data_IF_997818808323
#
_entry.id   IF_997818808323
#
_cell.length_a   1.000
_cell.length_b   1.000
_cell.length_c   1.000
_cell.angle_alpha   90.00
_cell.angle_beta   90.00
_cell.angle_gamma   90.00
#
_symmetry.space_group_name_H-M   'P 1'
#
loop_
_entity.id
_entity.type
_entity.pdbx_description
1 polymer ?
#
# COMPACT_ATOMS: atom_id res chain seq x y z
N UNK A 1 -51.29 6.02 -79.86
CA UNK A 1 -50.43 5.18 -79.28
C UNK A 1 -49.38 6.49 -78.66
N UNK A 2 -49.34 6.27 -77.42
CA UNK A 2 -48.29 7.01 -76.32
C UNK A 2 -47.54 6.19 -76.15
N UNK A 3 -45.55 6.32 -76.07
CA UNK A 3 -44.75 5.80 -75.92
C UNK A 3 -44.38 6.83 -74.65
N UNK A 4 -44.36 5.94 -73.45
CA UNK A 4 -44.18 6.41 -71.78
C UNK A 4 -42.43 6.16 -71.80
N UNK A 5 -41.64 6.82 -72.23
CA UNK A 5 -40.38 7.08 -71.52
C UNK A 5 -39.52 7.58 -69.93
N UNK A 6 -39.50 5.80 -69.66
CA UNK A 6 -38.81 5.71 -67.84
C UNK A 6 -37.70 6.56 -68.42
N UNK A 7 -37.30 7.35 -67.27
CA UNK A 7 -35.91 8.20 -66.98
C UNK A 7 -35.63 7.88 -65.59
N UNK A 8 -34.64 6.86 -65.82
CA UNK A 8 -34.16 6.11 -64.18
C UNK A 8 -33.00 7.32 -63.97
N UNK A 9 -33.06 8.22 -62.73
CA UNK A 9 -32.25 8.91 -62.40
C UNK A 9 -31.50 7.98 -61.21
N UNK A 10 -30.28 7.56 -62.00
CA UNK A 10 -28.86 6.88 -60.89
C UNK A 10 -28.14 7.94 -59.72
N UNK A 11 -29.00 7.79 -58.61
CA UNK A 11 -28.14 8.99 -57.79
C UNK A 11 -27.14 8.28 -57.00
N UNK A 12 -25.70 8.99 -58.13
CA UNK A 12 -24.76 8.23 -57.52
C UNK A 12 -23.84 8.74 -56.18
N UNK A 13 -24.23 8.33 -54.86
CA UNK A 13 -23.99 8.84 -53.43
C UNK A 13 -22.72 8.51 -53.41
N UNK A 14 -21.91 9.89 -53.46
CA UNK A 14 -20.03 9.45 -52.62
C UNK A 14 -20.13 9.59 -51.66
N UNK A 15 -20.13 8.56 -50.82
CA UNK A 15 -19.87 8.17 -49.82
C UNK A 15 -18.41 8.91 -49.33
N UNK A 16 -17.94 9.92 -49.11
CA UNK A 16 -16.96 10.56 -48.58
C UNK A 16 -16.83 9.95 -46.74
N UNK A 17 -16.07 8.79 -47.31
CA UNK A 17 -15.47 8.44 -45.90
C UNK A 17 -14.37 9.29 -45.14
N UNK A 18 -14.32 10.07 -44.53
CA UNK A 18 -13.67 10.54 -43.48
C UNK A 18 -13.15 9.33 -42.61
N UNK A 19 -12.20 9.27 -42.91
CA UNK A 19 -11.71 8.27 -41.91
C UNK A 19 -10.80 9.25 -40.74
N UNK A 20 -11.25 9.24 -39.48
CA UNK A 20 -10.85 9.80 -38.44
C UNK A 20 -9.12 9.92 -38.58
N UNK A 21 -8.63 11.12 -38.60
CA UNK A 21 -6.71 10.93 -38.23
C UNK A 21 -6.50 10.26 -36.88
N UNK A 22 -6.59 9.44 -36.27
CA UNK A 22 -6.06 9.13 -35.31
C UNK A 22 -4.69 9.60 -35.25
N UNK A 23 -4.08 10.67 -34.53
CA UNK A 23 -2.96 11.62 -34.31
C UNK A 23 -2.63 10.59 -32.91
N UNK A 24 -1.51 9.58 -33.14
CA UNK A 24 -1.18 8.99 -31.83
C UNK A 24 -0.79 9.95 -30.91
N UNK A 25 -1.23 10.10 -29.58
CA UNK A 25 -0.91 10.95 -28.69
C UNK A 25 0.95 11.28 -28.60
N UNK A 26 0.95 12.78 -28.94
CA UNK A 26 2.06 13.31 -28.70
C UNK A 26 3.15 12.61 -27.03
N UNK A 27 3.98 11.32 -26.90
CA UNK A 27 4.93 11.20 -26.18
C UNK A 27 5.55 12.33 -25.48
N UNK A 28 6.23 12.83 -24.62
CA UNK A 28 7.46 13.85 -24.17
C UNK A 28 7.79 13.46 -22.88
N UNK A 29 9.15 13.41 -22.51
CA UNK A 29 9.36 13.45 -21.14
C UNK A 29 9.68 15.15 -20.79
N UNK A 30 9.24 16.07 -21.26
CA UNK A 30 8.85 17.36 -21.00
C UNK A 30 10.67 17.91 -20.40
N UNK A 31 10.80 18.35 -19.16
CA UNK A 31 11.32 18.83 -18.67
C UNK A 31 12.64 17.45 -17.40
N UNK A 32 12.16 16.24 -17.83
CA UNK A 32 12.58 15.41 -17.30
C UNK A 32 13.67 14.40 -17.96
N UNK A 33 14.67 14.33 -17.38
CA UNK A 33 15.66 13.34 -17.65
C UNK A 33 15.38 11.96 -17.38
N UNK A 34 14.81 11.40 -18.02
CA UNK A 34 14.67 9.64 -17.32
C UNK A 34 15.49 8.93 -17.53
N UNK A 35 16.91 9.12 -18.02
CA UNK A 35 18.07 8.35 -18.53
C UNK A 35 18.19 7.03 -17.28
N UNK A 36 18.84 7.74 -16.36
CA UNK A 36 18.62 7.33 -15.11
C UNK A 36 17.90 7.70 -14.18
N UNK A 37 16.83 6.89 -13.65
CA UNK A 37 16.05 6.82 -12.67
C UNK A 37 15.91 5.93 -12.05
N UNK A 38 15.75 6.67 -10.38
CA UNK A 38 16.09 6.16 -8.92
C UNK A 38 14.17 5.89 -8.65
N UNK A 39 13.69 5.36 -7.47
CA UNK A 39 12.80 5.35 -6.59
C UNK A 39 13.00 4.84 -5.48
N UNK A 40 12.84 5.67 -3.95
CA UNK A 40 13.24 5.48 -3.13
C UNK A 40 12.37 5.36 -2.24
N UNK A 41 11.71 4.01 -1.18
CA UNK A 41 10.89 4.09 -0.28
C UNK A 41 11.17 2.83 0.69
N UNK A 42 10.03 2.72 1.16
CA UNK A 42 9.61 1.26 1.55
C UNK A 42 9.24 0.37 1.63
N UNK A 43 8.07 -0.05 1.48
CA UNK A 43 7.41 -1.79 1.53
C UNK A 43 6.96 -1.30 0.18
N UNK A 44 5.77 -0.31 0.30
CA UNK A 44 5.23 0.02 -1.11
C UNK A 44 6.19 0.16 -2.43
N UNK A 45 7.24 0.68 -2.26
CA UNK A 45 7.81 0.84 -3.58
C UNK A 45 8.50 -0.33 -3.91
N UNK A 46 8.88 -0.96 -2.69
CA UNK A 46 9.55 -2.34 -3.00
C UNK A 46 8.96 -3.37 -3.93
N UNK A 47 7.69 -3.36 -3.77
CA UNK A 47 6.20 -3.95 -4.30
C UNK A 47 6.43 -5.44 -3.55
N UNK A 48 6.15 -5.15 -2.10
CA UNK A 48 5.57 -6.11 -0.76
C UNK A 48 4.09 -5.89 -0.97
N UNK A 49 3.74 -6.79 -0.85
CA UNK A 49 2.13 -7.15 -1.08
C UNK A 49 2.08 -8.74 -0.82
N UNK A 50 0.50 -8.72 -0.53
CA UNK A 50 -0.02 -10.31 0.75
C UNK A 50 1.28 -10.35 1.59
N UNK A 51 1.20 -9.39 2.33
CA UNK A 51 2.33 -9.63 3.36
C UNK A 51 3.53 -10.33 3.07
N UNK A 52 4.37 -10.46 1.87
CA UNK A 52 5.90 -10.66 1.20
C UNK A 52 6.06 -9.69 0.28
N UNK A 53 7.44 -9.89 -0.13
CA UNK A 53 8.22 -9.24 -1.03
C UNK A 53 8.18 -10.99 -1.99
N UNK A 54 7.84 -10.28 -2.93
CA UNK A 54 7.38 -11.63 -4.17
C UNK A 54 8.26 -11.09 -5.73
N UNK A 55 8.68 -12.10 -6.56
CA UNK A 55 8.97 -11.64 -7.48
C UNK A 55 7.50 -11.28 -8.39
N UNK A 56 6.53 -11.34 -8.21
CA UNK A 56 5.55 -10.92 -9.27
C UNK A 56 4.92 -9.58 -8.40
N UNK A 57 5.19 -9.39 -7.40
CA UNK A 57 5.37 -8.09 -6.40
C UNK A 57 6.04 -6.88 -7.35
N UNK A 58 7.37 -7.77 -7.11
CA UNK A 58 8.34 -6.56 -7.87
C UNK A 58 8.31 -6.21 -9.04
N UNK A 59 7.64 -7.06 -9.85
CA UNK A 59 7.59 -6.59 -11.05
C UNK A 59 6.10 -5.67 -11.67
N UNK A 60 5.32 -5.79 -10.34
CA UNK A 60 4.41 -4.72 -10.80
C UNK A 60 4.08 -3.74 -9.64
N UNK A 61 5.66 -3.30 -8.80
CA UNK A 61 6.08 -2.85 -7.87
C UNK A 61 5.67 -1.24 -8.42
N UNK A 62 5.40 0.00 -7.52
CA UNK A 62 5.23 1.33 -7.99
C UNK A 62 6.48 1.68 -8.88
N UNK A 63 7.53 1.06 -8.20
CA UNK A 63 8.68 1.70 -8.86
C UNK A 63 8.80 1.31 -10.21
N UNK A 64 8.62 -0.20 -10.37
CA UNK A 64 8.60 -0.99 -11.71
C UNK A 64 7.73 0.06 -13.01
N UNK A 65 6.53 0.13 -12.53
CA UNK A 65 5.76 0.68 -13.28
C UNK A 65 5.55 2.25 -13.91
N UNK A 66 6.24 3.10 -12.93
CA UNK A 66 6.88 4.68 -13.41
C UNK A 66 8.14 4.10 -14.11
N UNK A 67 8.86 3.64 -13.93
CA UNK A 67 10.01 3.10 -15.06
C UNK A 67 9.58 2.78 -15.96
N UNK A 68 8.55 2.01 -15.99
CA UNK A 68 8.10 0.98 -17.45
C UNK A 68 7.34 2.38 -18.17
N UNK A 69 6.85 3.51 -17.67
CA UNK A 69 6.16 4.80 -18.44
C UNK A 69 7.16 5.08 -18.91
N UNK A 70 8.11 5.77 -18.14
CA UNK A 70 9.64 6.83 -17.86
C UNK A 70 10.01 6.30 -19.76
N UNK A 71 10.50 4.54 -19.66
CA UNK A 71 11.16 4.04 -20.38
C UNK A 71 10.48 4.80 -22.41
N UNK A 72 8.70 4.41 -22.01
CA UNK A 72 8.36 5.35 -23.30
C UNK A 72 8.59 6.83 -24.10
N UNK A 73 9.48 7.28 -23.45
CA UNK A 73 9.76 8.66 -23.04
C UNK A 73 10.97 8.74 -23.31
N UNK A 74 12.30 7.70 -23.33
CA UNK A 74 13.31 8.16 -23.39
C UNK A 74 14.11 7.58 -21.96
N UNK A 75 13.62 6.99 -20.99
CA UNK A 75 13.90 6.34 -20.39
C UNK A 75 14.96 5.13 -19.93
N UNK A 76 15.92 5.26 -19.48
CA UNK A 76 17.21 4.00 -19.77
C UNK A 76 16.64 2.93 -18.63
N UNK A 77 18.01 2.00 -18.75
CA UNK A 77 17.24 0.59 -17.87
C UNK A 77 17.25 0.87 -16.61
N UNK A 78 16.37 0.43 -16.08
CA UNK A 78 15.49 0.23 -14.83
C UNK A 78 15.57 -1.37 -13.84
N UNK A 79 17.01 -1.51 -13.63
CA UNK A 79 16.91 -2.59 -12.55
C UNK A 79 16.32 -2.82 -10.85
N UNK A 80 16.02 -4.07 -10.92
CA UNK A 80 15.55 -4.65 -9.52
C UNK A 80 16.21 -5.26 -8.55
N UNK A 81 16.26 -5.43 -7.63
CA UNK A 81 16.86 -6.61 -6.55
C UNK A 81 15.96 -7.64 -6.58
N UNK A 82 15.31 -8.34 -7.81
CA UNK A 82 14.33 -9.23 -8.06
C UNK A 82 14.81 -10.68 -6.93
N UNK A 83 13.37 -11.22 -5.95
CA UNK A 83 13.69 -12.56 -5.63
C UNK A 83 13.22 -13.58 -6.89
N UNK A 84 13.13 -14.60 -7.08
CA UNK A 84 13.67 -15.43 -7.57
C UNK A 84 12.20 -15.71 -8.03
N UNK A 85 11.70 -16.39 -9.37
CA UNK A 85 10.30 -16.38 -10.16
C UNK A 85 9.73 -17.13 -8.46
N UNK A 86 10.54 -18.56 -8.60
CA UNK A 86 9.71 -19.94 -8.33
C UNK A 86 10.34 -19.57 -6.15
N UNK A 87 9.99 -17.84 -5.75
CA UNK A 87 10.01 -18.15 -4.40
C UNK A 87 8.76 -17.71 -4.25
N UNK A 88 8.49 -18.46 -2.34
CA UNK A 88 6.97 -18.81 -1.78
C UNK A 88 7.12 -16.91 -1.30
N UNK A 89 7.62 -15.66 -1.57
CA UNK A 89 8.06 -15.05 -1.14
C UNK A 89 8.61 -15.33 0.72
N UNK A 90 8.56 -13.74 1.30
CA UNK A 90 9.29 -13.88 2.47
C UNK A 90 8.37 -11.84 3.44
N UNK A 91 7.78 -12.19 4.12
CA UNK A 91 7.23 -11.74 5.31
C UNK A 91 8.34 -10.89 6.10
N UNK A 92 7.94 -9.28 6.57
CA UNK A 92 8.87 -9.18 7.14
C UNK A 92 9.20 -9.57 8.53
N UNK A 93 8.27 -10.86 8.86
CA UNK A 93 8.39 -12.17 9.91
C UNK A 93 8.49 -13.73 9.50
N UNK A 94 9.27 -13.13 8.35
CA UNK A 94 9.82 -14.37 7.80
C UNK A 94 9.26 -15.92 7.40
N UNK A 95 7.37 -15.28 6.70
CA UNK A 95 6.27 -15.93 6.30
C UNK A 95 6.39 -15.79 5.43
N UNK A 96 5.43 -16.63 4.21
CA UNK A 96 5.34 -17.26 2.75
C UNK A 96 4.18 -16.21 2.47
N UNK A 97 3.85 -15.80 1.63
CA UNK A 97 2.91 -14.81 1.31
C UNK A 97 1.58 -15.38 1.32
N UNK A 98 0.86 -14.37 1.24
CA UNK A 98 -0.82 -14.99 1.88
C UNK A 98 -1.31 -14.83 0.15
N UNK A 99 -2.29 -15.79 -0.01
CA UNK A 99 -2.59 -16.12 -1.19
C UNK A 99 -4.42 -15.95 -0.40
N UNK A 100 -5.13 -16.22 -1.68
CA UNK A 100 -6.89 -16.91 -1.47
C UNK A 100 -6.68 -18.20 -1.17
N UNK A 101 -7.82 -19.09 0.00
CA UNK A 101 -7.81 -20.06 -0.11
C UNK A 101 -9.08 -20.69 1.15
N UNK A 102 -8.75 -21.69 1.02
CA UNK A 102 -10.08 -22.34 1.97
C UNK A 102 -9.56 -22.84 3.23
N UNK A 103 -10.22 -22.20 4.39
CA UNK A 103 -9.84 -22.27 5.81
C UNK A 103 -11.39 -22.62 6.69
N UNK A 104 -11.31 -23.91 6.81
CA UNK A 104 -12.20 -24.55 7.97
C UNK A 104 -11.49 -24.34 8.94
N UNK A 105 -12.94 -23.67 9.93
CA UNK A 105 -12.86 -23.50 11.16
C UNK A 105 -13.12 -24.22 12.26
N UNK A 106 -13.06 -24.05 13.76
CA UNK A 106 -13.27 -25.29 14.25
C UNK A 106 -14.70 -26.05 14.59
N UNK A 107 -15.80 -25.27 13.75
CA UNK A 107 -17.32 -25.64 13.83
C UNK A 107 -17.37 -26.39 12.47
N UNK A 108 -15.79 -26.45 11.72
CA UNK A 108 -16.28 -27.71 10.41
C UNK A 108 -17.02 -26.37 9.34
N UNK A 109 -17.30 -25.17 9.08
CA UNK A 109 -17.42 -24.47 8.42
C UNK A 109 -15.73 -23.91 7.51
N UNK A 110 -16.03 -24.14 6.44
CA UNK A 110 -15.05 -23.57 5.39
C UNK A 110 -14.99 -22.57 5.07
N UNK A 111 -14.19 -21.22 4.96
CA UNK A 111 -14.82 -20.05 4.33
C UNK A 111 -13.22 -19.76 3.38
N UNK A 112 -13.78 -18.80 2.57
CA UNK A 112 -12.77 -18.68 1.71
C UNK A 112 -11.67 -17.11 2.51
N UNK A 113 -10.48 -17.23 2.90
CA UNK A 113 -9.93 -16.49 3.55
C UNK A 113 -8.33 -16.41 3.05
N UNK A 114 -7.60 -15.11 3.11
CA UNK A 114 -6.01 -14.96 3.22
C UNK A 114 -5.53 -16.71 4.12
N UNK A 115 -4.56 -17.36 3.32
CA UNK A 115 -3.80 -18.41 3.92
C UNK A 115 -2.87 -18.49 3.35
N UNK A 116 -1.70 -18.56 4.64
CA UNK A 116 -0.01 -18.85 3.54
C UNK A 116 -0.10 -19.95 2.61
N UNK A 117 0.83 -19.57 1.79
CA UNK A 117 1.40 -20.43 0.60
C UNK A 117 1.80 -21.21 1.09
N UNK A 118 1.82 -22.68 1.02
CA UNK A 118 2.56 -23.77 1.78
C UNK A 118 4.33 -23.76 1.12
N UNK A 119 4.72 -23.75 2.22
CA UNK A 119 6.33 -23.98 1.76
C UNK A 119 6.46 -25.03 1.09
N UNK A 120 7.23 -25.46 -0.55
CA UNK A 120 7.42 -26.47 -1.07
C UNK A 120 8.88 -26.04 -1.48
N UNK A 121 10.33 -26.72 -0.87
CA UNK A 121 10.98 -27.04 -1.29
C UNK A 121 12.11 -25.84 -0.76
N UNK A 122 13.37 -25.44 -1.02
CA UNK A 122 14.53 -24.73 0.09
C UNK A 122 14.24 -22.62 -0.05
N UNK A 123 13.95 -22.55 0.60
CA UNK A 123 13.28 -20.89 0.84
C UNK A 123 15.03 -20.09 1.02
N UNK A 124 16.09 -21.05 0.72
CA UNK A 124 17.08 -20.08 0.87
C UNK A 124 17.25 -19.12 -0.30
N UNK A 125 16.43 -19.40 -0.63
CA UNK A 125 16.74 -17.92 -1.74
C UNK A 125 16.89 -16.49 -1.70
N UNK A 126 17.05 -16.21 -0.12
CA UNK A 126 17.12 -14.95 0.85
C UNK A 126 18.75 -14.54 0.90
N UNK A 127 19.34 -15.67 0.85
CA UNK A 127 21.38 -15.82 1.05
C UNK A 127 21.98 -15.24 -0.32
N UNK A 128 20.93 -15.39 -1.44
CA UNK A 128 21.51 -14.62 -2.55
C UNK A 128 21.87 -12.85 -2.47
N UNK A 129 23.32 -12.47 -2.60
CA UNK A 129 23.91 -11.39 -2.80
C UNK A 129 23.32 -11.01 -3.99
N UNK A 130 22.84 -9.66 -4.62
CA UNK A 130 22.47 -9.42 -5.06
C UNK A 130 23.44 -8.57 -6.11
N UNK A 131 24.04 -7.54 -5.41
CA UNK A 131 24.84 -6.34 -5.85
C UNK A 131 25.58 -6.81 -7.42
N UNK A 132 25.69 -6.29 -8.24
CA UNK A 132 26.57 -6.23 -9.36
C UNK A 132 27.30 -4.99 -9.42
N UNK A 133 28.64 -4.35 -9.44
CA UNK A 133 28.78 -3.53 -9.99
C UNK A 133 28.85 -3.05 -11.47
N UNK A 134 28.52 -3.71 -12.42
CA UNK A 134 28.14 -3.97 -13.63
C UNK A 134 26.77 -2.76 -13.81
N UNK A 135 25.94 -3.05 -13.18
CA UNK A 135 24.64 -2.03 -13.44
C UNK A 135 24.09 -1.55 -11.98
N UNK A 136 23.75 -0.62 -11.92
CA UNK A 136 23.43 -0.32 -10.65
C UNK A 136 21.69 -0.22 -10.94
N UNK A 137 21.24 -0.30 -9.62
CA UNK A 137 19.53 -0.88 -9.37
C UNK A 137 18.69 1.00 -9.57
N UNK A 138 17.58 0.75 -9.97
CA UNK A 138 16.53 1.91 -9.71
C UNK A 138 15.74 1.84 -8.78
N UNK A 139 15.45 0.66 -8.31
CA UNK A 139 14.67 0.49 -6.96
C UNK A 139 15.05 0.14 -6.03
N UNK A 140 15.46 1.19 -5.38
CA UNK A 140 15.44 0.99 -3.76
C UNK A 140 14.21 0.97 -2.52
N UNK A 141 13.39 0.44 -2.87
CA UNK A 141 12.35 -0.04 -2.15
C UNK A 141 12.96 -0.75 -0.83
N UNK A 142 12.76 -0.78 -0.02
CA UNK A 142 13.12 -1.77 1.19
C UNK A 142 11.95 -2.43 2.51
N UNK A 143 11.19 -2.88 2.17
CA UNK A 143 10.20 -3.22 3.61
C UNK A 143 10.55 -3.18 4.61
N UNK A 144 10.04 -2.41 5.32
CA UNK A 144 10.15 -2.18 6.76
C UNK A 144 11.18 -0.93 7.51
N UNK A 145 11.34 -0.28 6.39
CA UNK A 145 12.66 0.96 5.79
C UNK A 145 11.84 1.97 6.84
N UNK A 146 12.10 2.76 7.98
CA UNK A 146 11.70 4.27 7.83
C UNK A 146 12.72 5.45 7.75
N UNK A 147 11.95 6.45 7.44
CA UNK A 147 12.17 7.48 6.83
C UNK A 147 13.51 7.88 7.30
N UNK A 148 14.17 7.64 8.48
CA UNK A 148 15.41 8.05 9.28
C UNK A 148 16.84 6.82 9.06
N UNK A 149 15.99 5.41 9.04
CA UNK A 149 17.07 4.74 8.27
C UNK A 149 17.27 4.90 6.88
N UNK A 150 16.90 5.24 6.17
CA UNK A 150 17.40 5.48 4.77
C UNK A 150 18.85 5.76 4.81
N UNK A 151 19.30 6.43 5.56
CA UNK A 151 20.56 7.50 5.25
C UNK A 151 21.40 6.57 6.82
N UNK A 152 21.09 5.51 7.08
CA UNK A 152 21.99 4.64 8.72
C UNK A 152 22.68 3.60 7.73
N UNK A 153 23.92 4.05 7.78
CA UNK A 153 24.91 3.09 7.47
C UNK A 153 25.15 2.01 8.02
N UNK A 154 25.39 0.78 7.13
CA UNK A 154 25.29 -0.70 7.70
C UNK A 154 23.98 -1.06 8.54
N UNK A 155 23.07 -0.94 7.61
CA UNK A 155 21.18 -0.77 7.84
C UNK A 155 21.45 -2.67 7.36
N UNK A 156 22.11 -2.61 6.32
CA UNK A 156 22.09 -4.12 6.01
C UNK A 156 22.21 -5.62 6.97
N UNK A 157 22.91 -5.17 7.45
CA UNK A 157 23.13 -5.60 9.25
C UNK A 157 21.39 -6.19 9.89
N UNK A 158 20.88 -5.08 9.86
CA UNK A 158 19.55 -5.14 10.62
C UNK A 158 18.20 -5.48 9.92
N UNK A 159 18.51 -5.10 8.34
CA UNK A 159 17.63 -5.42 7.18
C UNK A 159 17.71 -6.17 5.91
N UNK A 160 17.28 -7.71 6.67
CA UNK A 160 17.80 -8.45 5.21
C UNK A 160 17.26 -8.50 3.74
N UNK A 161 16.28 -7.78 3.48
CA UNK A 161 15.87 -7.31 2.32
C UNK A 161 17.09 -6.33 1.76
N UNK A 162 17.46 -5.69 2.57
CA UNK A 162 18.22 -4.32 2.05
C UNK A 162 19.60 -5.40 1.39
N UNK A 163 19.76 -6.15 2.80
CA UNK A 163 21.27 -6.61 2.50
C UNK A 163 22.01 -7.62 1.33
N UNK A 164 20.54 -8.21 0.47
CA UNK A 164 20.52 -8.56 -0.68
C UNK A 164 21.17 -7.45 -1.67
N UNK A 165 21.05 -6.50 -1.65
CA UNK A 165 22.18 -5.61 -2.56
C UNK A 165 21.96 -4.20 -2.20
N UNK A 166 23.13 -4.41 -0.82
CA UNK A 166 23.03 -3.35 -0.78
C UNK A 166 24.66 -3.43 -1.14
N UNK A 167 25.57 -2.11 -1.24
CA UNK A 167 26.68 -2.22 -1.95
C UNK A 167 28.18 -2.68 -1.41
N UNK A 168 27.64 -2.42 0.22
CA UNK A 168 28.40 -3.00 1.06
C UNK A 168 28.10 -2.88 2.38
N UNK A 169 28.65 -3.85 2.99
CA UNK A 169 28.21 -3.82 5.17
C UNK A 169 28.24 -2.34 5.45
N UNK A 170 28.67 -1.45 5.37
CA UNK A 170 28.50 0.11 5.72
C UNK A 170 27.60 1.01 5.13
N UNK A 171 27.30 0.48 3.71
CA UNK A 171 26.31 1.66 3.08
C UNK A 171 25.04 1.69 3.53
N UNK A 172 24.26 2.85 2.97
CA UNK A 172 23.20 3.22 3.52
C UNK A 172 22.20 3.00 1.91
N UNK A 173 20.59 2.98 2.40
CA UNK A 173 20.06 3.14 1.08
C UNK A 173 20.39 4.16 0.03
N UNK A 174 20.24 5.47 0.62
CA UNK A 174 21.11 7.04 0.03
C UNK A 174 22.29 6.74 -0.33
N UNK A 175 23.27 6.46 0.35
CA UNK A 175 24.09 6.25 -0.76
C UNK A 175 23.97 5.38 -1.74
N UNK A 176 23.65 4.28 -2.30
CA UNK A 176 23.25 3.66 -2.98
C UNK A 176 22.88 4.18 -4.56
N UNK A 177 21.82 4.68 -3.64
CA UNK A 177 20.40 5.18 -4.50
C UNK A 177 21.42 6.48 -5.14
N UNK A 178 22.19 7.56 -5.00
CA UNK A 178 23.29 8.36 -5.23
C UNK A 178 24.06 7.90 -6.16
N UNK A 179 25.13 6.59 -5.67
CA UNK A 179 26.06 6.33 -6.54
C UNK A 179 25.35 5.70 -7.71
N UNK A 180 24.05 5.53 -8.14
CA UNK A 180 23.89 5.27 -9.18
C UNK A 180 23.47 6.48 -10.42
N UNK A 181 23.84 7.49 -9.62
CA UNK A 181 23.82 8.59 -10.09
C UNK A 181 22.56 9.41 -10.85
N UNK A 182 21.73 9.59 -10.26
CA UNK A 182 20.57 9.88 -10.58
C UNK A 182 19.81 11.32 -11.39
N UNK A 183 19.58 10.93 -12.87
CA UNK A 183 19.24 12.12 -13.40
C UNK A 183 17.52 13.01 -13.10
N UNK A 184 16.71 11.68 -12.76
CA UNK A 184 15.94 11.97 -12.13
C UNK A 184 14.78 10.64 -11.01
N UNK A 185 14.37 11.23 -9.94
CA UNK A 185 13.97 10.15 -8.63
C UNK A 185 12.53 10.36 -8.27
N UNK A 186 12.23 9.12 -7.77
CA UNK A 186 10.87 9.42 -7.06
C UNK A 186 11.37 8.82 -5.12
N UNK A 187 10.39 10.01 -4.22
CA UNK A 187 10.78 9.44 -3.28
C UNK A 187 9.05 9.33 -2.75
N UNK A 188 9.09 7.87 -2.49
CA UNK A 188 7.84 7.90 -1.24
C UNK A 188 8.21 7.21 0.48
N UNK A 189 8.46 7.91 0.85
CA UNK A 189 8.77 7.17 2.42
C UNK A 189 8.48 7.93 3.24
N UNK A 190 8.55 7.33 4.71
CA UNK A 190 7.58 7.58 5.97
C UNK A 190 6.35 6.98 6.11
N UNK A 191 5.68 5.95 5.51
CA UNK A 191 4.36 5.13 5.41
C UNK A 191 4.77 4.27 6.16
N UNK A 192 5.87 3.35 6.43
CA UNK A 192 6.31 2.15 6.79
C UNK A 192 6.21 2.15 8.62
N UNK A 193 6.86 3.43 8.93
CA UNK A 193 6.90 3.84 10.32
C UNK A 193 5.51 3.94 11.07
N UNK A 194 4.56 4.45 10.31
CA UNK A 194 3.10 4.96 10.41
C UNK A 194 2.27 3.70 10.57
N UNK A 195 2.12 2.68 9.67
CA UNK A 195 2.11 1.16 9.93
C UNK A 195 2.40 0.35 10.64
N UNK A 196 3.75 0.36 10.98
CA UNK A 196 4.12 -0.91 12.19
C UNK A 196 3.54 -0.05 13.24
N UNK A 197 3.78 1.38 13.70
CA UNK A 197 3.06 1.86 14.97
C UNK A 197 1.75 1.99 14.65
N UNK A 198 0.84 2.16 13.69
CA UNK A 198 -0.48 1.55 13.80
C UNK A 198 -1.42 0.20 14.39
N UNK A 199 -0.09 -0.64 13.58
CA UNK A 199 -0.44 -2.46 13.60
C UNK A 199 -0.24 -3.02 15.43
N UNK A 200 0.84 -1.71 15.90
CA UNK A 200 1.08 -2.13 17.23
C UNK A 200 0.31 -1.75 18.03
N UNK A 201 -1.17 -0.99 17.79
CA UNK A 201 -2.16 -0.44 18.73
C UNK A 201 -1.41 0.95 19.53
N UNK A 202 -0.57 1.16 18.78
CA UNK A 202 0.33 2.42 19.05
C UNK A 202 1.00 1.93 20.37
N UNK A 203 1.05 0.22 21.01
CA UNK A 203 2.06 0.12 22.09
C UNK A 203 3.47 -0.10 21.57
N UNK A 204 4.08 0.00 20.72
CA UNK A 204 5.36 -0.08 20.20
C UNK A 204 6.26 1.04 19.65
N UNK A 205 7.02 1.60 20.31
CA UNK A 205 7.81 2.61 19.46
C UNK A 205 7.15 4.02 19.61
N UNK A 206 7.98 5.03 19.25
CA UNK A 206 7.39 6.32 18.79
C UNK A 206 7.54 7.11 17.59
N UNK A 207 6.38 7.53 17.66
CA UNK A 207 6.70 8.15 15.80
C UNK A 207 7.55 9.41 15.93
N UNK A 208 8.45 9.36 15.49
CA UNK A 208 9.32 10.96 14.96
C UNK A 208 8.34 11.82 15.51
N UNK A 209 9.06 13.05 15.99
CA UNK A 209 8.95 14.45 16.11
C UNK A 209 8.49 15.13 14.59
N UNK A 210 7.64 16.07 14.59
CA UNK A 210 7.87 16.73 13.00
C UNK A 210 9.04 17.40 12.52
N UNK A 211 9.79 17.82 13.77
CA UNK A 211 11.22 18.47 13.53
C UNK A 211 11.97 17.45 12.92
N UNK A 212 12.15 16.36 13.90
CA UNK A 212 13.08 15.36 12.81
C UNK A 212 12.17 14.62 11.72
N UNK A 213 11.44 13.95 11.45
CA UNK A 213 10.46 13.12 10.34
C UNK A 213 11.61 14.69 9.44
N UNK A 214 10.99 15.88 9.37
CA UNK A 214 11.42 17.29 8.33
C UNK A 214 12.74 17.15 8.08
N UNK A 215 13.80 17.21 9.08
CA UNK A 215 14.83 17.33 8.97
C UNK A 215 15.66 15.92 8.31
N UNK A 216 15.30 14.62 8.63
CA UNK A 216 15.84 13.74 7.67
C UNK A 216 14.80 13.29 6.47
N UNK A 217 14.14 13.54 6.06
CA UNK A 217 13.56 14.23 4.83
C UNK A 217 13.82 15.33 4.06
N UNK A 218 14.16 16.32 4.62
CA UNK A 218 15.13 17.54 3.91
C UNK A 218 16.60 16.76 4.13
N UNK A 219 17.22 15.86 4.37
CA UNK A 219 18.88 15.30 4.44
C UNK A 219 18.60 14.47 3.06
N UNK A 220 17.61 13.86 2.94
CA UNK A 220 17.67 12.49 1.86
C UNK A 220 17.10 13.34 0.42
N UNK A 221 16.70 14.36 0.52
CA UNK A 221 16.11 15.49 -0.46
C UNK A 221 17.54 16.27 -0.82
N UNK A 222 18.29 16.83 -0.26
CA UNK A 222 19.32 17.22 -0.03
C UNK A 222 20.56 16.34 -0.87
N UNK A 223 20.95 15.34 -0.50
CA UNK A 223 21.60 14.10 -1.15
C UNK A 223 21.30 13.64 -2.64
N UNK A 224 19.72 12.99 -2.67
CA UNK A 224 19.11 13.07 -4.16
C UNK A 224 19.16 14.25 -5.06
N UNK A 225 19.45 15.70 -4.44
CA UNK A 225 18.94 16.84 -5.57
C UNK A 225 20.10 17.27 -5.91
N UNK A 226 21.64 16.67 -4.95
CA UNK A 226 22.76 17.68 -5.35
C UNK A 226 23.49 17.83 -6.58
N UNK A 227 23.79 16.65 -7.31
CA UNK A 227 23.90 16.87 -8.60
C UNK A 227 22.68 17.24 -9.92
N UNK A 228 22.03 17.91 -9.28
CA UNK A 228 20.81 18.49 -10.20
C UNK A 228 19.61 17.69 -10.88
N UNK A 229 19.50 16.34 -9.89
CA UNK A 229 18.61 16.04 -10.30
C UNK A 229 16.74 16.68 -10.37
N UNK A 230 16.08 16.11 -11.05
CA UNK A 230 14.93 16.49 -10.82
C UNK A 230 14.13 15.53 -10.20
N UNK A 231 12.90 15.55 -9.36
CA UNK A 231 12.34 14.59 -8.59
C UNK A 231 10.89 14.64 -8.07
N UNK A 232 10.47 13.56 -7.74
CA UNK A 232 8.73 13.53 -7.80
C UNK A 232 8.96 12.66 -5.97
N UNK A 233 7.88 13.64 -5.10
CA UNK A 233 7.82 13.16 -3.91
C UNK A 233 6.28 13.07 -3.50
N UNK A 234 5.96 12.32 -2.55
CA UNK A 234 4.71 12.18 -2.05
C UNK A 234 4.23 12.26 -0.58
N UNK A 235 3.18 13.25 -0.70
CA UNK A 235 2.49 12.78 0.92
C UNK A 235 2.15 11.61 1.39
N UNK A 236 1.71 11.30 2.81
CA UNK A 236 1.04 10.02 3.49
C UNK A 236 -0.10 9.99 3.19
N UNK A 237 -0.70 8.75 3.33
CA UNK A 237 -1.90 8.50 3.25
C UNK A 237 -2.34 8.23 4.68
N UNK A 238 -3.53 8.67 5.42
CA UNK A 238 -4.18 8.02 6.58
C UNK A 238 -4.25 6.62 6.46
N UNK A 239 -3.51 5.80 7.30
CA UNK A 239 -3.47 4.64 7.55
C UNK A 239 -4.74 3.72 7.91
N UNK A 240 -5.48 4.66 8.94
CA UNK A 240 -6.70 4.46 9.44
C UNK A 240 -7.79 3.91 8.70
N UNK A 241 -7.53 4.14 7.28
CA UNK A 241 -8.39 3.93 6.65
C UNK A 241 -8.04 2.96 5.73
N UNK A 242 -7.09 2.33 6.03
CA UNK A 242 -7.11 1.20 5.08
C UNK A 242 -7.54 -0.12 5.78
N UNK A 243 -7.92 -1.50 4.61
CA UNK A 243 -8.68 -2.41 5.00
C UNK A 243 -7.74 -3.10 6.33
N UNK A 244 -6.80 -3.37 6.28
CA UNK A 244 -6.56 -3.27 7.85
C UNK A 244 -7.15 -3.24 9.16
N UNK A 245 -7.38 -2.15 9.14
CA UNK A 245 -7.73 -1.17 10.63
C UNK A 245 -10.07 -1.34 10.03
N UNK A 246 -10.01 -1.77 9.13
CA UNK A 246 -11.28 -0.78 8.80
C UNK A 246 -12.43 -2.32 8.23
N UNK A 247 -12.00 -3.44 8.72
CA UNK A 247 -12.52 -4.96 8.10
C UNK A 247 -13.44 -5.03 9.38
N UNK A 248 -12.70 -4.98 10.61
CA UNK A 248 -13.39 -5.41 11.67
C UNK A 248 -14.20 -4.87 12.46
N UNK A 249 -15.27 -4.51 12.64
CA UNK A 249 -15.96 -3.22 13.15
C UNK A 249 -15.94 -3.70 14.33
N UNK A 250 -16.06 -2.13 15.54
CA UNK A 250 -15.67 -2.37 16.79
C UNK A 250 -17.08 -3.07 17.77
N UNK A 251 -18.10 -3.18 16.62
CA UNK A 251 -19.43 -3.99 17.36
C UNK A 251 -19.80 -5.33 16.37
N UNK A 252 -18.94 -5.87 16.05
CA UNK A 252 -18.51 -7.23 15.26
C UNK A 252 -19.32 -9.02 15.77
N UNK A 253 -19.40 -8.25 17.42
CA UNK A 253 -20.19 -9.37 18.07
C UNK A 253 -21.99 -9.91 17.73
N UNK A 254 -22.28 -10.20 17.04
CA UNK A 254 -23.33 -10.89 16.97
C UNK A 254 -24.22 -11.94 17.59
N UNK A 255 -24.70 -11.54 18.20
CA UNK A 255 -25.56 -12.71 19.33
C UNK A 255 -27.20 -12.74 19.09
N UNK A 256 -27.34 -14.03 18.75
CA UNK A 256 -28.83 -14.65 18.55
C UNK A 256 -29.55 -15.06 19.01
N UNK A 257 -30.39 -15.70 18.96
CA UNK A 257 -31.70 -16.18 19.68
C UNK A 257 -30.86 -17.69 20.08
N UNK A 258 -29.73 -18.41 19.08
CA UNK A 258 -29.45 -19.67 18.97
C UNK A 258 -28.24 -19.18 20.33
N UNK A 259 -27.91 -17.81 20.51
CA UNK A 259 -27.17 -17.48 21.86
C UNK A 259 -27.54 -17.40 22.87
N UNK A 260 -28.45 -17.80 22.89
CA UNK A 260 -28.92 -16.84 24.38
C UNK A 260 -28.74 -17.28 25.68
N UNK A 261 -27.43 -18.72 25.62
CA UNK A 261 -26.91 -19.03 26.62
C UNK A 261 -25.66 -17.78 27.17
N UNK A 262 -25.29 -17.60 26.10
CA UNK A 262 -24.11 -16.62 25.68
C UNK A 262 -24.15 -15.53 25.96
N UNK A 263 -25.51 -15.10 26.35
CA UNK A 263 -25.97 -13.66 25.77
C UNK A 263 -26.06 -13.28 27.85
N UNK A 264 -26.57 -14.60 28.37
CA UNK A 264 -26.95 -14.63 29.66
C UNK A 264 -25.81 -14.38 30.56
N UNK A 265 -24.72 -14.99 30.11
CA UNK A 265 -23.34 -15.65 30.36
C UNK A 265 -22.76 -14.19 30.79
N UNK A 266 -22.79 -13.78 29.29
CA UNK A 266 -22.46 -11.93 29.45
C UNK A 266 -22.90 -11.27 30.03
N UNK A 267 -24.03 -10.94 30.18
CA UNK A 267 -24.65 -10.16 30.82
C UNK A 267 -24.90 -10.63 32.54
N UNK A 268 -24.51 -11.61 32.90
CA UNK A 268 -24.22 -12.04 34.44
C UNK A 268 -22.90 -11.80 34.92
N UNK A 269 -21.75 -11.58 33.48
CA UNK A 269 -20.70 -11.07 33.93
C UNK A 269 -20.18 -9.64 34.03
N UNK A 270 -20.80 -9.21 32.88
CA UNK A 270 -20.66 -7.65 32.48
C UNK A 270 -21.74 -6.66 33.14
N UNK A 271 -22.81 -7.12 33.36
CA UNK A 271 -23.92 -6.14 33.80
C UNK A 271 -22.96 -5.38 35.40
N UNK A 272 -23.02 -6.35 36.91
CA UNK A 272 -22.15 -5.47 37.62
C UNK A 272 -21.02 -4.28 37.64
N UNK A 273 -20.66 -4.28 35.60
CA UNK A 273 -19.52 -3.74 35.52
C UNK A 273 -20.35 -2.16 34.71
N UNK A 274 -21.47 -2.51 34.30
CA UNK A 274 -22.23 -1.76 33.73
C UNK A 274 -21.98 -1.59 32.20
N UNK A 275 -21.76 -2.60 31.61
CA UNK A 275 -21.51 -3.01 30.37
C UNK A 275 -22.98 -4.23 30.05
N UNK A 276 -23.90 -3.62 28.69
CA UNK A 276 -24.69 -4.83 28.72
C UNK A 276 -24.64 -4.97 27.34
N UNK A 277 -25.30 -6.35 26.80
CA UNK A 277 -25.36 -7.43 25.57
C UNK A 277 -26.85 -7.32 24.94
N UNK A 278 -26.88 -7.44 23.98
CA UNK A 278 -28.64 -7.92 23.49
C UNK A 278 -28.37 -8.41 22.25
N UNK A 279 -29.33 -8.91 21.85
CA UNK A 279 -29.45 -9.53 20.73
C UNK A 279 -29.31 -8.78 19.51
N UNK A 280 -27.92 -8.80 18.61
CA UNK A 280 -27.85 -8.06 17.33
C UNK A 280 -26.72 -8.24 17.89
N UNK A 281 -26.05 -6.91 16.72
CA UNK A 281 -24.81 -6.64 17.16
C UNK A 281 -23.90 -5.63 18.42
N UNK A 282 -23.38 -6.69 18.92
CA UNK A 282 -22.77 -5.70 20.08
C UNK A 282 -21.22 -5.65 19.91
N UNK A 283 -20.82 -4.14 21.03
CA UNK A 283 -19.32 -4.23 20.85
C UNK A 283 -18.11 -5.24 21.59
N UNK A 284 -17.08 -5.55 21.08
CA UNK A 284 -16.54 -6.33 21.89
C UNK A 284 -15.83 -5.83 23.06
N UNK A 285 -14.96 -6.92 23.93
CA UNK A 285 -15.21 -6.55 25.09
C UNK A 285 -13.05 -6.22 24.68
N UNK A 286 -12.60 -5.03 24.98
CA UNK A 286 -11.24 -4.91 24.99
C UNK A 286 -10.53 -4.21 26.42
N UNK A 287 -9.40 -4.62 26.72
CA UNK A 287 -8.53 -4.01 27.61
C UNK A 287 -8.47 -2.55 27.70
N UNK A 288 -8.89 -2.19 28.89
CA UNK A 288 -8.85 -0.37 28.88
C UNK A 288 -7.35 -0.23 29.27
N UNK A 289 -6.48 0.64 28.10
CA UNK A 289 -5.20 1.35 28.55
C UNK A 289 -4.85 2.20 28.97
N UNK A 290 -5.88 2.85 29.32
CA UNK A 290 -6.21 4.85 29.99
C UNK A 290 -6.49 3.98 31.65
N UNK A 291 -6.81 3.00 32.32
CA UNK A 291 -7.06 2.36 33.18
C UNK A 291 -6.05 2.41 33.39
N UNK A 292 -5.84 2.77 35.17
CA UNK A 292 -3.96 2.59 36.04
C UNK A 292 -4.08 0.97 36.57
N UNK A 293 -4.99 0.55 36.23
CA UNK A 293 -4.79 -1.16 36.80
C UNK A 293 -5.37 -2.10 35.15
N UNK A 294 -5.47 -2.98 35.30
CA UNK A 294 -6.09 -4.29 34.35
C UNK A 294 -7.34 -3.80 34.06
N UNK A 295 -8.03 -3.32 33.17
CA UNK A 295 -9.22 -2.94 32.95
C UNK A 295 -10.08 -3.67 32.14
N UNK A 296 -11.81 -3.34 32.28
CA UNK A 296 -11.79 -4.44 30.38
C UNK A 296 -13.40 -3.22 30.29
N UNK A 297 -13.54 -2.69 29.22
CA UNK A 297 -14.28 -1.89 28.57
C UNK A 297 -15.18 -2.72 27.28
N UNK A 298 -16.20 -1.92 26.68
CA UNK A 298 -16.60 -2.52 25.32
C UNK A 298 -15.66 -1.46 24.41
N UNK A 299 -15.52 -1.85 23.56
CA UNK A 299 -15.20 -1.06 22.74
C UNK A 299 -16.06 0.09 22.02
N UNK A 300 -15.59 0.91 21.69
CA UNK A 300 -16.43 2.25 20.88
C UNK A 300 -16.41 2.86 19.77
N UNK A 301 -17.65 3.38 19.44
CA UNK A 301 -17.85 3.88 18.08
C UNK A 301 -16.50 4.37 17.72
N UNK A 302 -16.01 4.07 16.48
CA UNK A 302 -14.68 5.10 15.71
C UNK A 302 -13.67 4.65 16.36
N UNK A 303 -13.37 3.31 17.27
CA UNK A 303 -12.37 2.82 17.16
C UNK A 303 -12.47 1.81 16.34
N UNK A 304 -10.79 1.45 15.94
CA UNK A 304 -10.48 0.39 15.30
C UNK A 304 -9.69 -0.67 15.79
N UNK A 305 -10.09 -1.90 15.11
CA UNK A 305 -9.46 -3.36 15.47
C UNK A 305 -9.00 -3.80 14.25
N UNK A 306 -7.51 -4.07 14.33
CA UNK A 306 -6.97 -4.71 13.40
C UNK A 306 -7.00 -6.27 12.74
N UNK A 307 -7.14 -6.72 11.77
CA UNK A 307 -6.88 -7.78 11.07
C UNK A 307 -6.17 -8.91 11.51
N UNK A 308 -5.32 -7.97 12.37
CA UNK A 308 -4.17 -9.16 13.35
C UNK A 308 -4.89 -9.84 14.25
N UNK A 309 -6.32 -9.52 14.70
CA UNK A 309 -6.81 -10.22 15.64
C UNK A 309 -7.15 -12.00 15.15
N UNK A 310 -6.84 -13.12 15.71
CA UNK A 310 -6.98 -14.42 15.15
C UNK A 310 -8.62 -14.85 15.42
N UNK A 311 -9.04 -14.82 14.24
CA UNK A 311 -10.67 -14.89 13.94
C UNK A 311 -11.47 -16.37 14.45
N UNK A 312 -10.06 -17.07 14.63
CA UNK A 312 -10.54 -18.34 14.95
C UNK A 312 -10.74 -18.23 16.76
N UNK A 313 -9.77 -17.55 17.33
CA UNK A 313 -10.31 -17.28 18.59
C UNK A 313 -11.46 -16.67 18.81
N UNK A 314 -11.56 -15.81 18.25
CA UNK A 314 -13.03 -15.00 18.41
C UNK A 314 -14.09 -15.70 18.21
N UNK A 315 -14.41 -16.76 17.34
CA UNK A 315 -14.96 -17.53 16.91
C UNK A 315 -15.02 -19.10 17.83
N UNK A 316 -14.43 -19.70 18.24
CA UNK A 316 -13.68 -20.79 19.16
C UNK A 316 -13.79 -20.81 20.34
N UNK A 317 -12.93 -19.47 20.67
CA UNK A 317 -12.36 -19.20 21.92
C UNK A 317 -12.84 -18.03 23.22
N UNK A 318 -13.66 -17.43 22.32
CA UNK A 318 -14.98 -16.21 23.15
C UNK A 318 -13.40 -15.25 23.18
N UNK A 319 -12.30 -15.11 22.49
CA UNK A 319 -11.50 -13.99 22.51
C UNK A 319 -12.09 -12.55 22.02
N UNK A 320 -12.17 -11.45 22.31
CA UNK A 320 -12.76 -10.15 22.10
C UNK A 320 -14.22 -10.03 23.04
N UNK A 321 -14.77 -11.72 23.78
CA UNK A 321 -16.08 -11.51 24.75
C UNK A 321 -15.18 -11.61 26.09
N UNK A 322 -15.34 -13.10 26.47
CA UNK A 322 -14.66 -13.88 27.79
C UNK A 322 -12.78 -13.16 28.47
N UNK A 323 -12.39 -13.31 27.01
CA UNK A 323 -11.31 -13.04 27.00
C UNK A 323 -11.34 -11.55 26.01
N UNK A 324 -11.02 -9.92 26.84
CA UNK A 324 -10.86 -8.89 25.80
C UNK A 324 -9.55 -9.22 25.07
N UNK A 325 -9.92 -8.08 23.98
CA UNK A 325 -8.81 -7.69 22.96
C UNK A 325 -7.73 -6.83 23.76
N UNK A 326 -6.44 -7.67 23.29
CA UNK A 326 -5.56 -6.56 24.09
C UNK A 326 -5.21 -5.37 23.39
N UNK A 327 -4.48 -4.77 23.66
CA UNK A 327 -3.98 -3.35 23.42
C UNK A 327 -3.68 -3.01 21.90
N UNK A 328 -2.84 -3.81 22.12
CA UNK A 328 -2.14 -4.53 20.70
C UNK A 328 -2.98 -4.68 19.21
N UNK A 329 -4.18 -4.99 19.50
CA UNK A 329 -5.28 -5.34 18.53
C UNK A 329 -5.88 -4.14 18.32
N UNK A 330 -6.02 -2.79 18.73
CA UNK A 330 -6.85 -1.80 19.20
C UNK A 330 -6.06 -0.27 18.86
N UNK A 331 -6.47 0.39 18.08
CA UNK A 331 -6.28 1.27 18.25
C UNK A 331 -7.71 2.84 18.95
N UNK A 332 -7.61 2.83 19.78
CA UNK A 332 -8.48 3.76 20.54
C UNK A 332 -8.30 5.23 20.25
N UNK A 333 -9.19 5.77 20.38
CA UNK A 333 -9.87 7.34 20.27
C UNK A 333 -8.32 8.22 20.09
N UNK A 334 -7.63 8.41 21.18
CA UNK A 334 -6.92 9.20 21.41
C UNK A 334 -5.32 8.72 20.68
N UNK A 335 -5.26 7.31 20.54
CA UNK A 335 -4.36 7.12 19.38
C UNK A 335 -4.62 7.72 18.27
N UNK A 336 -5.70 7.26 17.78
CA UNK A 336 -6.28 7.78 16.33
C UNK A 336 -5.72 9.24 16.12
N UNK A 337 -6.68 9.96 17.13
CA UNK A 337 -6.15 11.29 17.54
C UNK A 337 -4.50 11.92 17.50
N UNK A 338 -4.05 10.93 18.16
CA UNK A 338 -2.26 11.44 17.88
C UNK A 338 -1.77 11.16 16.59
N UNK A 339 -2.34 9.79 15.72
CA UNK A 339 -1.31 9.19 14.69
C UNK A 339 -2.07 10.19 13.27
N UNK A 340 -3.33 10.62 13.36
CA UNK A 340 -4.06 11.27 12.39
C UNK A 340 -3.37 12.87 12.79
N UNK A 341 -3.04 13.30 13.67
CA UNK A 341 -2.56 14.69 13.89
C UNK A 341 -0.79 14.83 13.17
N UNK A 342 -0.20 13.43 13.23
CA UNK A 342 1.10 13.49 13.32
C UNK A 342 1.14 13.25 11.55
N UNK A 343 0.50 12.36 10.96
CA UNK A 343 0.46 11.67 9.31
C UNK A 343 0.30 13.38 9.05
N UNK A 344 -0.82 14.25 9.56
CA UNK A 344 -0.93 15.71 8.89
C UNK A 344 0.29 16.83 8.99
N UNK A 345 1.21 16.90 9.57
CA UNK A 345 2.08 17.35 10.07
C UNK A 345 3.11 16.83 9.36
N UNK A 346 3.68 15.63 9.41
CA UNK A 346 4.32 15.49 8.38
C UNK A 346 4.32 15.88 6.52
N UNK A 347 2.55 15.47 6.65
CA UNK A 347 2.20 15.92 5.13
C UNK A 347 2.78 17.60 5.00
N UNK A 348 2.46 18.44 5.75
CA UNK A 348 2.43 19.51 5.77
C UNK A 348 4.67 20.23 6.11
N UNK A 349 5.00 19.35 6.31
CA UNK A 349 6.23 19.26 6.22
C UNK A 349 6.71 19.15 4.48
N UNK A 350 6.30 17.80 4.12
CA UNK A 350 6.29 17.38 2.96
C UNK A 350 5.94 18.20 1.77
N UNK A 351 5.01 18.99 1.94
CA UNK A 351 4.57 19.68 0.75
C UNK A 351 5.35 20.83 0.82
N UNK A 352 5.71 21.43 2.21
CA UNK A 352 7.00 22.48 2.22
C UNK A 352 8.63 22.29 1.62
N UNK A 353 9.10 21.18 1.48
CA UNK A 353 10.07 20.80 1.07
C UNK A 353 9.71 20.19 -0.17
N UNK A 354 8.95 19.92 -1.21
CA UNK A 354 8.64 19.96 -2.54
C UNK A 354 8.93 21.29 -2.91
N UNK A 355 7.91 22.62 -2.43
CA UNK A 355 8.34 23.92 -3.03
C UNK A 355 9.72 23.97 -2.27
N UNK A 356 10.54 24.00 -1.48
CA UNK A 356 11.61 23.97 -1.55
C UNK A 356 12.66 23.52 -2.64
N UNK A 357 13.01 22.59 -2.31
CA UNK A 357 13.32 21.80 -3.72
C UNK A 357 12.60 22.10 -4.92
N UNK A 358 11.61 22.92 -5.31
CA UNK A 358 11.17 22.60 -6.52
C UNK A 358 10.82 21.14 -7.02
N UNK A 359 10.32 20.43 -6.45
CA UNK A 359 9.80 18.87 -7.00
C UNK A 359 8.34 18.49 -6.85
N UNK A 360 7.91 17.53 -7.55
CA UNK A 360 7.10 17.62 -7.84
C UNK A 360 6.20 16.53 -6.60
N UNK A 361 4.67 17.23 -6.70
CA UNK A 361 4.25 16.94 -5.46
C UNK A 361 2.47 15.71 -5.88
N UNK A 362 3.19 14.02 -5.21
CA UNK A 362 1.96 13.63 -5.25
C UNK A 362 0.90 13.87 -4.61
N UNK A 363 -0.64 14.07 -4.25
CA UNK A 363 -1.20 13.93 -2.75
C UNK A 363 -1.57 12.29 -2.93
N UNK A 364 -0.91 11.19 -1.83
CA UNK A 364 -1.26 10.16 -1.54
C UNK A 364 -2.21 10.55 -0.68
N UNK A 365 -2.23 11.08 -0.08
CA UNK A 365 -3.65 11.62 1.21
C UNK A 365 -4.56 11.65 0.64
N UNK A 366 -5.19 12.97 -0.84
CA UNK A 366 -6.33 11.97 -1.59
C UNK A 366 -6.13 10.93 -2.31
N UNK A 367 -5.45 10.26 -2.87
CA UNK A 367 -5.34 9.06 -3.55
C UNK A 367 -5.74 7.96 -2.49
N UNK A 368 -5.93 7.88 -1.52
CA UNK A 368 -5.75 6.71 -0.58
C UNK A 368 -7.52 7.29 -0.02
N UNK A 369 -7.46 8.67 0.61
CA UNK A 369 -9.24 8.92 0.85
C UNK A 369 -9.86 8.42 -0.55
N UNK A 370 -9.65 8.82 -1.86
CA UNK A 370 -10.72 8.45 -2.67
C UNK A 370 -11.06 6.47 -3.13
N UNK A 371 -10.32 6.14 -2.23
CA UNK A 371 -10.25 4.42 -2.60
C UNK A 371 -11.00 4.15 -0.88
N UNK A 372 -11.33 5.02 0.00
CA UNK A 372 -11.50 4.95 1.12
C UNK A 372 -13.48 4.87 0.85
N UNK A 373 -13.41 6.52 0.03
CA UNK A 373 -14.82 6.24 -0.90
C UNK A 373 -15.20 5.87 -1.33
N UNK A 374 -14.49 5.13 -2.66
CA UNK A 374 -15.01 4.03 -3.36
C UNK A 374 -15.18 5.03 -4.53
N UNK A 375 -14.83 4.47 -6.08
CA UNK A 375 -15.00 5.25 -7.40
C UNK A 375 -15.05 4.29 -8.57
N UNK A 376 -15.54 4.43 -9.28
CA UNK A 376 -15.73 3.36 -10.28
C UNK A 376 -14.43 4.03 -11.58
N UNK A 377 -13.66 2.92 -11.91
CA UNK A 377 -12.81 3.15 -12.83
C UNK A 377 -13.17 2.08 -13.90
N UNK A 378 -13.56 2.47 -15.50
CA UNK A 378 -13.68 1.80 -16.26
C UNK A 378 -15.08 0.50 -16.28
N UNK A 379 -15.81 0.91 -15.48
CA UNK A 379 -17.12 -0.17 -15.09
C UNK A 379 -16.98 -0.68 -13.66
N UNK A 380 -15.51 -0.82 -13.50
CA UNK A 380 -15.33 -1.72 -12.04
C UNK A 380 -14.89 -0.92 -11.12
N UNK A 381 -15.43 -1.29 -9.89
CA UNK A 381 -15.48 -0.04 -8.46
C UNK A 381 -14.10 -0.63 -7.79
N UNK A 382 -13.54 0.66 -7.67
CA UNK A 382 -12.20 0.38 -6.79
C UNK A 382 -12.65 0.72 -5.22
N UNK A 383 -12.31 0.75 -4.54
CA UNK A 383 -12.40 0.71 -2.82
C UNK A 383 -11.89 0.26 -1.69
N UNK A 384 -11.25 0.93 -0.73
CA UNK A 384 -10.71 -0.04 0.12
C UNK A 384 -11.62 -1.36 1.22
N UNK A 385 -12.34 -1.63 0.50
CA UNK A 385 -13.43 -3.25 1.22
C UNK A 385 -12.31 -4.28 0.99
N UNK A 386 -12.00 -4.92 1.72
CA UNK A 386 -10.90 -5.89 1.95
C UNK A 386 -11.17 -7.02 1.12
N UNK A 387 -10.22 -7.61 0.23
CA UNK A 387 -10.61 -8.74 -0.66
C UNK A 387 -11.15 -8.24 -1.83
N UNK A 388 -12.48 -7.49 -1.44
CA UNK A 388 -13.22 -7.09 -3.05
C UNK A 388 -13.47 -5.77 -3.34
N UNK A 389 -12.88 -4.87 -2.63
CA UNK A 389 -12.46 -3.37 -3.25
C UNK A 389 -11.47 -3.40 -4.58
N UNK A 390 -10.88 -4.34 -4.49
CA UNK A 390 -10.17 -4.58 -6.15
C UNK A 390 -8.69 -3.69 -6.14
N UNK A 391 -8.52 -2.97 -4.88
CA UNK A 391 -7.23 -2.04 -4.98
C UNK A 391 -6.46 -2.60 -4.19
N UNK A 392 -6.31 -3.27 -2.71
CA UNK A 392 -5.40 -3.94 -1.69
C UNK A 392 -5.18 -5.46 -2.27
N UNK A 393 -3.96 -5.64 -1.61
CA UNK A 393 -3.28 -6.59 -1.27
C UNK A 393 -4.26 -7.68 -0.29
N UNK A 394 -4.15 -8.69 0.21
CA UNK A 394 -4.63 -9.78 1.10
C UNK A 394 -3.96 -9.19 2.59
N UNK A 395 -2.68 -8.55 2.45
CA UNK A 395 -2.43 -7.93 3.96
C UNK A 395 -3.47 -6.54 4.00
N UNK A 396 -4.30 -6.52 3.51
CA UNK A 396 -4.94 -5.08 3.72
C UNK A 396 -4.45 -3.45 4.14
N UNK A 397 -3.11 -3.58 4.10
CA UNK A 397 -2.06 -2.50 4.07
C UNK A 397 -1.59 -1.91 2.52
N UNK A 398 -0.96 -2.81 1.61
CA UNK A 398 -0.22 -2.86 0.67
C UNK A 398 -1.43 -2.72 -0.54
N UNK A 399 -1.02 -1.68 -1.58
CA UNK A 399 -1.71 -1.98 -3.07
C UNK A 399 -1.36 -3.07 -3.37
N UNK A 400 -2.25 -3.66 -4.29
CA UNK A 400 -2.01 -5.17 -5.02
C UNK A 400 -1.49 -4.28 -6.58
N UNK A 401 -1.21 -5.13 -7.26
CA UNK A 401 -0.91 -4.68 -8.72
C UNK A 401 -1.72 -3.84 -9.50
N UNK A 402 -2.78 -3.78 -9.48
CA UNK A 402 -3.75 -3.04 -10.26
C UNK A 402 -4.19 -1.66 -9.23
N UNK A 403 -4.42 -1.69 -8.02
CA UNK A 403 -3.51 -0.44 -7.01
C UNK A 403 -2.51 0.16 -7.18
N UNK A 404 -1.03 -0.52 -7.43
CA UNK A 404 0.10 0.18 -7.65
C UNK A 404 -0.31 0.96 -9.18
N UNK A 405 -0.82 0.24 -9.80
CA UNK A 405 -0.82 1.07 -11.37
C UNK A 405 -1.60 2.09 -11.30
N UNK A 406 -3.09 2.14 -9.95
CA UNK A 406 -3.65 3.62 -10.14
C UNK A 406 -2.26 4.63 -9.18
N UNK A 407 -1.89 4.14 -8.15
CA UNK A 407 -1.46 4.91 -7.54
C UNK A 407 0.36 5.68 -8.57
N UNK A 408 0.76 4.47 -9.52
CA UNK A 408 1.72 5.55 -10.48
C UNK A 408 1.11 6.32 -11.56
N UNK A 409 -0.08 6.18 -11.98
CA UNK A 409 -1.18 7.14 -12.26
C UNK A 409 -0.90 8.27 -11.82
N UNK A 410 -1.30 8.35 -10.24
CA UNK A 410 -1.06 9.57 -9.35
C UNK A 410 0.38 10.44 -9.91
N UNK A 411 1.27 9.47 -9.49
CA UNK A 411 2.61 10.06 -9.48
C UNK A 411 2.92 10.78 -11.09
N UNK A 412 2.47 10.36 -12.27
CA UNK A 412 2.64 10.70 -13.97
C UNK A 412 1.81 11.75 -14.10
N UNK A 413 0.37 11.68 -13.24
CA UNK A 413 0.09 12.68 -13.23
C UNK A 413 0.61 14.38 -12.20
N UNK A 414 1.27 13.88 -11.59
CA UNK A 414 2.06 15.30 -10.56
C UNK A 414 3.06 15.35 -11.96
N UNK A 415 3.96 14.69 -12.34
CA UNK A 415 5.30 14.67 -13.18
C UNK A 415 4.34 15.34 -14.11
N UNK A 416 3.59 15.28 -15.16
CA UNK A 416 3.46 15.63 -16.05
C UNK A 416 2.96 16.55 -15.93
N UNK A 417 2.12 17.44 -14.85
CA UNK A 417 1.80 18.62 -14.35
C UNK A 417 2.95 19.67 -14.28
N UNK A 418 4.23 19.44 -13.36
CA UNK A 418 5.23 19.95 -13.29
C UNK A 418 6.18 20.44 -14.17
N UNK A 419 6.29 19.52 -14.77
CA UNK A 419 7.70 19.24 -15.47
C UNK A 419 7.24 18.95 -17.45
N UNK A 420 6.05 19.59 -17.37
CA UNK A 420 5.39 19.66 -18.93
C UNK A 420 5.56 18.31 -19.60
N UNK A 421 5.96 17.60 -18.83
CA UNK A 421 5.80 16.18 -19.54
C UNK A 421 4.44 15.34 -20.00
N UNK A 422 4.33 14.69 -21.42
CA UNK A 422 3.33 13.80 -21.19
C UNK A 422 3.42 12.20 -21.72
N UNK A 423 4.05 11.76 -20.64
CA UNK A 423 4.21 10.50 -19.80
C UNK A 423 3.29 9.56 -20.33
N UNK A 424 3.10 8.56 -20.75
CA UNK A 424 1.13 8.36 -20.72
C UNK A 424 0.95 7.20 -19.43
N UNK A 425 0.05 7.89 -19.03
CA UNK A 425 -0.79 6.72 -18.40
C UNK A 425 -0.97 5.24 -18.59
N UNK A 426 -1.03 4.41 -17.03
CA UNK A 426 -1.20 2.88 -17.42
C UNK A 426 -3.01 2.85 -17.42
N UNK A 427 -3.25 1.95 -18.04
CA UNK A 427 -4.55 1.54 -17.86
C UNK A 427 -3.98 -0.12 -16.85
N UNK A 428 -5.11 0.76 -15.36
CA UNK A 428 -5.15 -0.09 -14.21
C UNK A 428 -5.63 -1.59 -14.36
N UNK A 429 -6.75 -1.98 -15.48
CA UNK A 429 -7.25 -3.25 -15.85
C UNK A 429 -6.50 -3.85 -16.55
N UNK A 430 -5.05 -3.55 -16.48
CA UNK A 430 -4.39 -4.94 -17.08
C UNK A 430 -3.53 -5.30 -16.34
N UNK A 431 -3.62 -5.31 -15.29
CA UNK A 431 -3.13 -5.46 -13.46
C UNK A 431 -4.45 -6.32 -12.78
N UNK A 432 -3.45 -7.12 -12.47
CA UNK A 432 -4.38 -8.41 -11.80
C UNK A 432 -5.08 -7.58 -10.12
N UNK A 433 -6.41 -7.75 -9.89
CA UNK A 433 -6.47 -7.46 -8.31
C UNK A 433 -6.50 -8.56 -7.66
N UNK A 434 -7.59 -8.92 -6.46
CA UNK A 434 -7.28 -10.62 -5.53
C UNK A 434 -7.56 -11.29 -6.61
N UNK A 435 -6.71 -12.65 -6.61
CA UNK A 435 -7.16 -13.68 -7.88
C UNK A 435 -7.49 -14.82 -6.54
N UNK A 436 -8.71 -15.32 -7.24
CA UNK A 436 -9.31 -15.91 -6.48
C UNK A 436 -9.02 -17.61 -6.79
N UNK A 437 -9.09 -18.70 -6.23
CA UNK A 437 -9.00 -19.92 -6.04
C UNK A 437 -10.03 -20.71 -7.26
#
# INVERSE_FOLDING_TARGET
MVRKSLFAFVVFGLAVSCKPKYESPEISSGEIDPARFVMIGGSQVAGYSDDALTYSGQINSLAALIAGQLSKVGGGVFNQPLVSESSVGVSLTGLSVLQLGYKTDCEGTSSLSPVRKAIVGDVSVWNDLLYSNASPFGNFGVPGVRLDQLQLQGLSADNTFFSRFASSGTASVIDDAVSADPTFFALFAGLDELVAYAKSGATIGTLPSTSEFQSSYASVLSALTMNGAKGVIATLPDVTQMPYFTTIPYNGLALTSENADDLSLLNNIYNPLGYYFDYGNNPFMVVDSTANFVAVRQAMPGELLSLAIPLDSVKCHQMGVLYPFRDEFVLDQLELNVLRAQIKNYNNAIRSLADQFNLALVDTEEFYASLSDGFVYNGVTMSSKFVSGGAYSLDGIQLNARGNALLANAFLKAMNAKYRSKIPFLNPMEFNGPVFP
#
